data_IF_309380614706
#
_entry.id   IF_309380614706
#
_cell.length_a   1.000
_cell.length_b   1.000
_cell.length_c   1.000
_cell.angle_alpha   90.00
_cell.angle_beta   90.00
_cell.angle_gamma   90.00
#
_symmetry.space_group_name_H-M   'P 1'
#
loop_
_entity.id
_entity.type
_entity.pdbx_description
1 polymer ?
#
# COMPACT_ATOMS: atom_id res chain seq x y z
N UNK A 1 23.61 9.35 2.29
CA UNK A 1 22.78 8.65 2.93
C UNK A 1 21.35 8.02 2.30
N UNK A 2 20.99 7.30 2.16
CA UNK A 2 19.80 6.76 1.54
C UNK A 2 18.82 7.53 2.87
N UNK A 3 17.67 7.69 2.76
CA UNK A 3 16.79 8.17 3.16
C UNK A 3 15.76 6.72 3.84
N UNK A 4 15.79 6.03 2.76
CA UNK A 4 14.83 4.43 2.68
C UNK A 4 15.76 3.49 2.88
N UNK A 5 15.27 3.27 4.18
CA UNK A 5 15.83 1.80 4.44
C UNK A 5 14.65 0.26 4.39
N UNK A 6 15.20 -0.87 4.42
CA UNK A 6 14.54 -1.61 3.86
C UNK A 6 13.28 -1.71 4.39
N UNK A 7 13.38 -1.19 6.04
CA UNK A 7 11.88 -1.12 6.49
C UNK A 7 11.17 -0.26 5.72
N UNK A 8 11.65 1.27 6.17
CA UNK A 8 10.16 2.33 5.54
C UNK A 8 10.14 2.06 4.07
N UNK A 9 10.52 0.97 2.75
CA UNK A 9 10.45 0.69 1.60
C UNK A 9 9.17 -0.31 2.23
N UNK A 10 9.16 -1.46 2.71
CA UNK A 10 8.39 -2.16 3.07
C UNK A 10 6.99 -1.54 3.61
N UNK A 11 7.11 -0.87 4.63
CA UNK A 11 6.48 -0.03 4.72
C UNK A 11 5.08 0.71 3.90
N UNK A 12 5.56 1.38 3.31
CA UNK A 12 5.12 2.29 2.19
C UNK A 12 4.88 1.32 1.22
N UNK A 13 4.85 0.39 0.78
CA UNK A 13 4.44 -0.69 -0.32
C UNK A 13 3.15 -1.38 0.24
N UNK A 14 3.27 -0.92 1.99
CA UNK A 14 2.29 -1.82 2.45
C UNK A 14 0.61 -1.13 2.45
N UNK A 15 1.21 0.25 2.63
CA UNK A 15 0.43 1.26 2.70
C UNK A 15 -0.15 1.73 1.50
N UNK A 16 0.74 1.61 0.31
CA UNK A 16 -0.17 1.72 -1.06
C UNK A 16 -0.94 0.12 -1.73
N UNK A 17 -0.38 -0.47 -0.95
CA UNK A 17 -1.33 -1.80 -1.20
C UNK A 17 -2.47 -1.80 -0.04
N UNK A 18 -2.64 -1.05 1.01
CA UNK A 18 -3.67 -0.65 1.93
C UNK A 18 -4.53 0.31 0.99
N UNK A 19 -3.91 1.67 0.57
CA UNK A 19 -5.26 2.46 -0.57
C UNK A 19 -5.10 2.01 -1.99
N UNK A 20 -4.81 0.95 -2.13
CA UNK A 20 -5.34 0.31 -3.79
C UNK A 20 -4.07 1.17 -4.53
N UNK A 21 -3.61 1.69 -4.02
CA UNK A 21 -2.89 2.54 -5.50
C UNK A 21 -1.96 1.75 -6.32
N UNK A 22 -2.31 2.13 -7.15
CA UNK A 22 -0.88 1.66 -8.63
C UNK A 22 0.51 1.08 -8.31
N UNK A 23 1.11 0.08 -8.01
CA UNK A 23 1.92 -0.07 -7.54
C UNK A 23 2.95 -0.90 -8.87
N UNK A 24 3.52 0.36 -9.66
CA UNK A 24 3.99 -0.71 -11.10
C UNK A 24 5.14 0.41 -11.19
N UNK A 25 6.11 -0.33 -11.95
CA UNK A 25 7.56 0.36 -12.23
C UNK A 25 7.30 1.94 -13.01
N UNK A 26 6.77 1.87 -13.68
CA UNK A 26 6.68 3.37 -14.87
C UNK A 26 5.55 4.28 -13.82
N UNK A 27 4.87 4.06 -13.23
CA UNK A 27 4.39 4.68 -11.68
C UNK A 27 5.39 5.28 -10.79
N UNK A 28 6.25 4.55 -10.25
CA UNK A 28 7.58 5.07 -8.89
C UNK A 28 8.22 5.81 -9.88
N UNK A 29 8.47 5.26 -10.98
CA UNK A 29 9.52 6.20 -11.77
C UNK A 29 9.25 7.46 -12.06
N UNK A 30 8.20 7.70 -12.09
CA UNK A 30 7.47 9.13 -12.76
C UNK A 30 7.38 9.86 -11.15
N UNK A 31 6.21 9.14 -10.26
CA UNK A 31 5.88 9.77 -9.09
C UNK A 31 6.63 9.66 -7.77
N UNK A 32 7.87 9.20 -7.88
CA UNK A 32 8.66 8.42 -7.06
C UNK A 32 9.97 8.26 -6.89
N UNK A 33 10.86 8.87 -8.28
CA UNK A 33 11.94 7.83 -8.53
C UNK A 33 13.05 7.40 -7.26
N UNK A 34 13.11 8.08 -6.19
CA UNK A 34 14.16 8.13 -5.27
C UNK A 34 13.70 6.51 -4.55
N UNK A 35 12.56 6.20 -3.99
CA UNK A 35 11.62 5.44 -3.76
C UNK A 35 12.03 4.17 -4.87
N UNK A 36 12.01 4.26 -5.95
CA UNK A 36 12.06 3.12 -6.93
C UNK A 36 13.83 3.01 -6.92
N UNK A 37 14.41 3.67 -7.06
CA UNK A 37 16.16 3.21 -7.25
C UNK A 37 16.39 2.93 -5.42
N UNK A 38 15.88 3.10 -4.68
CA UNK A 38 15.77 2.94 -3.18
C UNK A 38 15.98 1.39 -4.03
N UNK A 39 14.37 0.63 -3.96
CA UNK A 39 13.80 -0.87 -4.17
C UNK A 39 14.24 -1.38 -5.19
N UNK A 40 15.15 -1.24 -6.09
CA UNK A 40 16.11 -1.55 -7.09
C UNK A 40 17.62 -1.88 -6.15
N UNK A 41 18.05 -1.05 -5.42
CA UNK A 41 19.14 -1.50 -4.86
C UNK A 41 19.12 -1.88 -3.65
N UNK A 42 17.70 -2.35 -2.64
CA UNK A 42 17.83 -3.10 -1.69
C UNK A 42 17.30 -4.58 -1.83
N UNK A 43 16.33 -4.62 -2.82
CA UNK A 43 15.45 -5.67 -3.57
C UNK A 43 15.57 -6.43 -4.52
N UNK A 44 16.82 -5.72 -5.42
CA UNK A 44 17.14 -5.87 -6.68
C UNK A 44 15.45 -5.89 -8.04
N UNK A 45 14.60 -6.27 -7.66
CA UNK A 45 13.37 -5.76 -8.03
C UNK A 45 12.22 -5.49 -7.90
N UNK A 46 11.05 -4.65 -8.12
CA UNK A 46 9.74 -4.49 -7.20
C UNK A 46 9.39 -5.39 -7.24
N UNK A 47 8.77 -7.04 -7.64
CA UNK A 47 7.96 -8.15 -7.80
C UNK A 47 8.88 -8.78 -5.97
N UNK A 48 10.14 -8.38 -6.01
CA UNK A 48 11.11 -8.98 -4.67
C UNK A 48 10.40 -8.19 -3.73
N UNK A 49 10.42 -7.33 -3.68
CA UNK A 49 10.07 -6.20 -2.41
C UNK A 49 8.71 -6.52 -2.34
N UNK A 50 7.73 -6.27 -2.89
CA UNK A 50 6.22 -6.97 -3.42
C UNK A 50 6.05 -8.32 -2.37
N UNK A 51 6.68 -9.12 -2.69
CA UNK A 51 6.84 -10.83 -2.17
C UNK A 51 6.73 -11.03 -0.43
N UNK A 52 7.55 -9.33 0.10
CA UNK A 52 7.87 -9.64 1.52
C UNK A 52 7.21 -8.24 1.88
N UNK A 53 5.96 -8.09 1.16
CA UNK A 53 5.45 -6.92 2.10
C UNK A 53 4.21 -7.89 2.56
N UNK A 54 4.36 -7.83 3.80
CA UNK A 54 3.11 -8.12 4.89
C UNK A 54 2.04 -7.13 4.41
N UNK A 55 0.22 -7.95 4.21
CA UNK A 55 -0.36 -6.72 3.89
C UNK A 55 -0.85 -6.93 5.07
N UNK A 56 -1.85 -5.77 5.68
CA UNK A 56 -2.00 -4.67 6.85
C UNK A 56 -3.14 -5.51 6.58
N UNK A 57 -3.62 -6.32 7.90
CA UNK A 57 -4.90 -6.67 8.40
C UNK A 57 -6.12 -5.78 8.20
N UNK A 58 -6.85 -5.48 7.42
CA UNK A 58 -8.35 -4.94 7.61
C UNK A 58 -8.93 -5.93 8.42
N UNK A 59 -9.25 -4.99 9.25
CA UNK A 59 -10.32 -5.49 10.38
C UNK A 59 -11.51 -4.89 9.41
N UNK A 60 -12.55 -5.62 9.04
CA UNK A 60 -14.15 -5.44 7.95
C UNK A 60 -14.87 -4.59 9.23
N UNK A 61 -14.58 -3.07 8.98
CA UNK A 61 -15.95 -2.50 9.60
C UNK A 61 -17.39 -3.54 10.35
N UNK A 62 -17.54 -3.98 11.02
CA UNK A 62 -18.59 -4.68 11.58
C UNK A 62 -19.94 -3.69 11.48
N UNK A 63 -19.97 -3.17 10.57
CA UNK A 63 -21.75 -2.56 10.28
C UNK A 63 -22.75 -2.93 11.19
N UNK A 64 -22.80 -2.19 12.49
CA UNK A 64 -24.02 -1.96 13.12
C UNK A 64 -25.43 -2.21 12.91
N UNK A 65 -26.14 -2.76 13.20
CA UNK A 65 -27.67 -2.81 12.58
C UNK A 65 -28.51 -1.63 12.80
N UNK A 66 -27.88 -0.49 13.36
CA UNK A 66 -28.26 0.88 13.23
C UNK A 66 -28.09 1.83 11.78
N UNK A 67 -27.23 0.99 11.32
CA UNK A 67 -27.02 1.85 9.88
C UNK A 67 -27.85 1.32 8.62
N UNK A 68 -28.59 0.08 9.33
CA UNK A 68 -28.91 -0.24 8.13
C UNK A 68 -31.07 0.49 7.85
N UNK A 69 -31.44 1.09 9.32
CA UNK A 69 -32.12 2.18 9.53
C UNK A 69 -32.45 3.50 8.60
N UNK A 70 -31.31 4.01 8.15
CA UNK A 70 -31.57 4.99 7.69
C UNK A 70 -31.68 5.22 6.35
N UNK A 71 -31.15 3.87 5.75
CA UNK A 71 -31.62 3.34 4.08
C UNK A 71 -32.54 2.88 3.94
N UNK A 72 -33.81 2.90 4.20
CA UNK A 72 -35.12 2.24 4.45
C UNK A 72 -35.64 3.36 4.46
N UNK A 73 -35.53 4.23 5.18
CA UNK A 73 -36.11 5.49 5.21
C UNK A 73 -36.50 6.40 3.77
N UNK A 74 -35.50 5.94 3.08
CA UNK A 74 -35.18 6.96 2.30
C UNK A 74 -35.57 6.44 0.52
N UNK A 75 -36.74 5.66 0.66
CA UNK A 75 -37.12 4.95 -0.41
C UNK A 75 -38.75 5.54 -0.62
#
# INVERSE_FOLDING_TARGET
>A
MSIYSKEIILEILSELKYYGKNISEVAFSRDRPQLFVAIESEFGSLDNALAQVTPIKVQPRKMTKKDNIYTWLAR
#
